data_IF_241022289184
#
_entry.id   IF_241022289184
#
_cell.length_a   1.000
_cell.length_b   1.000
_cell.length_c   1.000
_cell.angle_alpha   90.00
_cell.angle_beta   90.00
_cell.angle_gamma   90.00
#
_symmetry.space_group_name_H-M   'P 1'
#
loop_
_entity.id
_entity.type
_entity.pdbx_description
1 polymer ?
#
# COMPACT_ATOMS: atom_id res chain seq x y z
N UNK A 1 16.60 -16.34 -14.08
CA UNK A 1 16.63 -14.74 -13.88
C UNK A 1 15.82 -14.57 -12.34
N UNK A 2 16.41 -13.81 -11.58
CA UNK A 2 15.81 -12.98 -10.03
C UNK A 2 14.60 -12.23 -10.91
N UNK A 3 13.18 -12.75 -10.33
CA UNK A 3 12.36 -11.72 -10.74
C UNK A 3 12.37 -11.05 -9.23
N UNK A 4 12.31 -9.57 -9.51
CA UNK A 4 12.24 -8.57 -8.81
C UNK A 4 11.20 -8.57 -8.48
N UNK A 5 10.91 -8.03 -6.96
CA UNK A 5 9.33 -7.70 -5.94
C UNK A 5 9.61 -6.23 -5.48
N UNK A 6 8.02 -5.85 -6.25
CA UNK A 6 7.88 -4.73 -5.45
C UNK A 6 6.54 -4.89 -4.84
N UNK A 7 6.65 -4.61 -3.57
CA UNK A 7 5.41 -4.50 -2.28
C UNK A 7 4.63 -3.42 -2.33
N UNK A 8 3.11 -3.36 -2.13
CA UNK A 8 2.26 -2.83 -1.81
C UNK A 8 1.61 -2.87 -0.57
N UNK A 9 1.24 -1.86 0.45
CA UNK A 9 0.54 -1.65 1.30
C UNK A 9 -0.69 -1.40 1.02
N UNK A 10 -2.45 -1.68 1.05
CA UNK A 10 -3.29 -2.31 1.10
C UNK A 10 -4.36 -0.24 1.14
N UNK A 11 -4.64 -0.50 2.89
CA UNK A 11 -5.56 0.55 3.28
C UNK A 11 -4.50 1.58 3.22
N UNK A 12 -5.58 2.76 2.52
CA UNK A 12 -5.02 4.25 2.91
C UNK A 12 -3.26 4.11 1.83
N UNK A 13 -3.23 3.43 1.50
CA UNK A 13 -2.09 3.73 0.03
C UNK A 13 -3.31 3.23 -1.34
N UNK A 14 -3.20 2.06 -1.61
CA UNK A 14 -4.09 2.11 -2.88
C UNK A 14 -5.27 3.11 -2.98
N UNK A 15 -5.89 2.84 -2.07
CA UNK A 15 -7.17 3.68 -1.69
C UNK A 15 -7.41 4.48 -0.64
N UNK A 16 -8.45 5.61 -0.79
CA UNK A 16 -8.38 6.59 0.31
C UNK A 16 -9.68 5.83 0.52
N UNK A 17 -10.66 6.37 1.60
CA UNK A 17 -11.86 6.34 2.08
C UNK A 17 -12.81 7.42 1.89
N UNK A 18 -13.55 7.89 2.04
CA UNK A 18 -14.18 9.10 1.60
C UNK A 18 -15.79 8.70 1.95
N UNK A 19 -16.33 9.39 2.00
CA UNK A 19 -17.87 9.57 3.02
C UNK A 19 -18.24 10.27 2.20
N UNK A 20 -19.58 10.32 1.41
CA UNK A 20 -20.40 10.97 0.52
C UNK A 20 -21.70 11.10 0.83
N UNK A 21 -22.35 12.17 1.09
CA UNK A 21 -23.73 12.31 1.42
C UNK A 21 -24.60 12.32 0.80
N UNK A 22 -25.58 10.99 0.27
CA UNK A 22 -26.72 10.68 -0.31
C UNK A 22 -28.18 11.25 -0.15
N UNK A 23 -28.58 12.26 -1.02
CA UNK A 23 -29.56 13.34 -0.76
C UNK A 23 -29.67 14.03 0.39
N UNK A 24 -31.05 14.47 0.86
CA UNK A 24 -31.21 15.02 1.90
C UNK A 24 -31.29 14.12 3.52
N UNK A 25 -31.27 12.68 3.02
CA UNK A 25 -31.28 11.47 3.99
C UNK A 25 -29.77 11.71 4.93
N UNK A 26 -29.20 11.90 5.88
CA UNK A 26 -28.06 11.45 6.47
C UNK A 26 -27.88 10.18 6.34
N UNK A 27 -28.05 9.20 5.29
CA UNK A 27 -27.12 8.55 5.32
C UNK A 27 -25.38 8.07 4.01
N UNK A 28 -24.47 8.19 5.04
CA UNK A 28 -23.18 8.17 4.62
C UNK A 28 -22.60 6.72 3.86
N UNK A 29 -22.38 7.23 2.69
CA UNK A 29 -21.62 5.62 1.97
C UNK A 29 -20.07 5.68 1.92
N UNK A 30 -19.75 5.00 2.71
CA UNK A 30 -18.35 4.87 2.35
C UNK A 30 -17.66 4.35 0.98
N UNK A 31 -17.30 5.44 -0.03
CA UNK A 31 -16.33 4.92 -0.88
C UNK A 31 -15.05 4.86 -0.58
N UNK A 32 -14.46 3.63 -1.33
CA UNK A 32 -12.99 3.27 -1.61
C UNK A 32 -12.32 4.24 -2.70
N UNK A 33 -11.84 5.67 -2.35
CA UNK A 33 -11.73 5.96 -4.07
C UNK A 33 -10.06 5.68 -4.15
N UNK A 34 -9.39 5.60 -5.33
CA UNK A 34 -8.36 5.34 -5.67
C UNK A 34 -7.27 6.18 -5.51
N UNK A 35 -6.11 5.84 -5.03
CA UNK A 35 -5.09 7.07 -5.09
C UNK A 35 -4.17 6.93 -6.23
N UNK A 36 -4.16 7.14 -7.21
CA UNK A 36 -4.51 7.63 -8.84
C UNK A 36 -2.85 7.58 -8.58
N UNK A 37 -2.12 8.20 -7.72
CA UNK A 37 -0.49 8.53 -8.19
C UNK A 37 -0.20 7.02 -7.40
N UNK A 38 -0.66 5.66 -6.76
CA UNK A 38 -0.14 4.83 -6.32
C UNK A 38 -0.36 4.13 -7.23
N UNK A 39 -1.83 3.52 -7.76
CA UNK A 39 -2.05 3.08 -9.20
C UNK A 39 -1.15 3.29 -10.17
N UNK A 40 -0.68 4.29 -10.32
CA UNK A 40 0.15 4.62 -11.82
C UNK A 40 1.55 4.29 -11.65
N UNK A 41 1.97 4.65 -10.02
CA UNK A 41 3.57 3.51 -9.70
C UNK A 41 3.28 2.22 -10.07
N UNK A 42 2.33 1.75 -9.51
CA UNK A 42 1.78 0.16 -9.56
C UNK A 42 2.40 -0.56 -10.95
N UNK A 43 1.36 0.31 -12.01
CA UNK A 43 1.34 -0.42 -12.83
C UNK A 43 3.18 0.37 -14.12
N UNK A 44 3.43 1.58 -13.50
CA UNK A 44 4.76 1.76 -13.70
C UNK A 44 6.13 0.01 -13.73
N UNK A 45 5.72 -0.05 -12.00
CA UNK A 45 6.63 -0.94 -11.99
C UNK A 45 6.62 -2.82 -12.55
N UNK A 46 5.54 -2.86 -12.95
CA UNK A 46 5.01 -4.10 -13.42
C UNK A 46 5.06 -4.02 -14.72
N UNK A 47 5.02 -2.25 -15.45
CA UNK A 47 5.75 -2.57 -16.99
C UNK A 47 7.26 -2.94 -16.53
N UNK A 48 7.85 -1.70 -16.16
CA UNK A 48 9.45 -2.15 -15.58
C UNK A 48 10.06 -3.95 -15.04
N UNK A 49 8.96 -4.43 -15.33
CA UNK A 49 9.20 -6.04 -15.43
C UNK A 49 9.58 -6.40 -13.59
N UNK A 50 9.09 -6.37 -13.01
CA UNK A 50 8.54 -5.89 -11.41
C UNK A 50 7.34 -7.12 -11.32
N UNK A 51 7.48 -8.20 -9.97
CA UNK A 51 6.62 -8.81 -9.92
C UNK A 51 5.46 -8.22 -8.56
N UNK A 52 4.70 -7.59 -8.93
CA UNK A 52 3.90 -7.27 -7.85
C UNK A 52 2.96 -7.86 -6.82
N UNK A 53 3.52 -7.57 -5.63
CA UNK A 53 2.49 -8.31 -4.51
C UNK A 53 2.02 -7.22 -3.50
N UNK A 54 0.88 -7.53 -2.61
CA UNK A 54 0.46 -6.66 -1.70
C UNK A 54 0.74 -7.52 -0.37
N UNK A 55 1.02 -6.46 0.58
CA UNK A 55 1.43 -6.82 1.88
C UNK A 55 0.35 -6.27 3.13
N UNK A 56 -0.36 -6.96 3.43
CA UNK A 56 -1.30 -5.77 4.01
C UNK A 56 -1.46 -6.10 5.30
N UNK A 57 -2.17 -5.26 6.65
CA UNK A 57 -1.81 -5.54 8.02
C UNK A 57 -3.76 -6.33 8.39
N UNK A 58 -4.27 -6.77 7.35
CA UNK A 58 -5.50 -7.17 6.63
C UNK A 58 -5.58 -8.60 7.77
N UNK A 59 -6.49 -9.30 8.59
CA UNK A 59 -6.71 -10.77 8.58
C UNK A 59 -6.99 -11.08 7.48
N UNK A 60 -6.39 -13.09 7.06
CA UNK A 60 -6.92 -13.42 6.54
C UNK A 60 -8.24 -13.58 5.83
N UNK A 61 -9.52 -13.57 6.73
CA UNK A 61 -10.49 -13.48 6.05
C UNK A 61 -11.18 -12.59 5.48
N UNK A 62 -10.22 -11.13 5.47
CA UNK A 62 -10.72 -10.16 4.22
C UNK A 62 -10.35 -10.13 3.23
N UNK A 63 -10.10 -11.59 2.52
CA UNK A 63 -9.45 -12.12 1.25
C UNK A 63 -10.49 -11.51 0.35
N UNK A 64 -12.15 -11.65 0.41
CA UNK A 64 -12.79 -11.04 -0.44
C UNK A 64 -13.29 -9.31 -0.84
N UNK A 65 -12.95 -8.37 0.14
CA UNK A 65 -12.45 -7.42 -0.38
C UNK A 65 -11.35 -6.75 -1.15
N UNK A 66 -10.05 -7.61 -0.79
CA UNK A 66 -9.17 -6.77 -0.87
C UNK A 66 -8.77 -7.39 -2.52
N UNK A 67 -9.45 -8.65 -2.85
CA UNK A 67 -9.60 -9.21 -4.39
C UNK A 67 -10.56 -9.12 -4.64
N UNK A 68 -11.91 -8.59 -4.46
CA UNK A 68 -12.64 -7.69 -5.28
C UNK A 68 -12.25 -6.40 -5.58
N UNK A 69 -11.13 -5.38 -5.29
CA UNK A 69 -10.34 -4.64 -5.31
C UNK A 69 -9.85 -5.03 -6.81
N UNK A 70 -9.46 -5.42 -6.69
CA UNK A 70 -7.61 -5.81 -7.09
C UNK A 70 -8.38 -6.29 -8.30
N UNK A 71 -9.12 -7.00 -8.70
CA UNK A 71 -10.05 -7.36 -9.39
C UNK A 71 -10.75 -6.65 -10.49
N UNK A 72 -11.45 -5.35 -9.58
CA UNK A 72 -11.99 -4.04 -10.04
C UNK A 72 -11.80 -2.96 -10.70
N UNK A 73 -10.11 -3.38 -10.56
CA UNK A 73 -9.32 -2.20 -10.55
C UNK A 73 -7.90 -2.82 -11.80
N UNK A 74 -8.66 -4.11 -11.95
CA UNK A 74 -7.49 -5.09 -13.04
C UNK A 74 -5.81 -4.70 -12.64
N UNK A 75 -5.47 -4.95 -11.46
CA UNK A 75 -4.33 -4.85 -10.69
C UNK A 75 -3.24 -6.13 -10.56
N UNK A 76 -1.60 -5.74 -11.65
CA UNK A 76 -1.63 -7.23 -11.56
C UNK A 76 -0.19 -7.51 -10.45
N UNK A 77 -1.69 -8.03 -9.89
CA UNK A 77 -1.02 -8.89 -8.39
C UNK A 77 -0.91 -10.05 -8.27
N UNK A 78 0.55 -10.84 -8.30
CA UNK A 78 0.73 -12.36 -8.12
C UNK A 78 0.27 -12.75 -6.97
N UNK A 79 0.28 -11.95 -5.72
CA UNK A 79 0.18 -12.51 -4.23
C UNK A 79 -0.47 -11.84 -3.50
N UNK A 80 -1.26 -11.51 -2.34
CA UNK A 80 -1.57 -10.33 -1.48
C UNK A 80 -1.29 -11.59 0.04
N UNK A 81 -0.18 -10.61 0.91
CA UNK A 81 0.19 -11.36 2.32
C UNK A 81 -0.61 -10.69 3.23
N UNK A 82 -1.32 -11.33 3.86
CA UNK A 82 -1.90 -10.80 5.38
C UNK A 82 -1.27 -11.17 6.54
N UNK A 83 -0.86 -9.89 7.06
CA UNK A 83 -0.04 -10.06 8.34
C UNK A 83 -0.44 -10.06 9.62
N UNK A 84 -2.01 -9.94 9.39
CA UNK A 84 -2.93 -10.06 10.60
C UNK A 84 -2.26 -9.21 11.94
N UNK A 85 -2.36 -7.93 11.80
CA UNK A 85 -1.51 -6.99 12.36
C UNK A 85 -0.08 -6.97 12.95
N UNK A 86 0.92 -8.50 12.34
CA UNK A 86 1.89 -8.91 12.90
C UNK A 86 3.11 -7.62 11.89
N UNK A 87 4.24 -7.52 12.20
CA UNK A 87 5.41 -6.63 11.53
C UNK A 87 5.49 -7.27 10.22
N UNK A 88 4.83 -6.32 9.64
CA UNK A 88 5.42 -6.34 7.93
C UNK A 88 6.71 -6.82 7.52
N UNK A 89 7.80 -6.33 8.69
CA UNK A 89 9.02 -6.78 7.88
C UNK A 89 9.78 -8.15 7.50
N UNK A 90 9.28 -8.95 8.24
CA UNK A 90 9.68 -9.79 8.70
C UNK A 90 8.91 -10.71 6.84
N UNK A 91 7.87 -10.69 6.48
CA UNK A 91 7.16 -10.53 5.54
C UNK A 91 7.76 -10.58 4.31
N UNK A 92 8.21 -8.97 4.19
CA UNK A 92 8.61 -8.29 3.30
C UNK A 92 10.47 -9.09 3.39
N UNK A 93 11.04 -9.21 4.18
CA UNK A 93 12.54 -10.21 4.00
C UNK A 93 12.14 -11.36 3.23
N UNK A 94 10.79 -11.90 3.54
CA UNK A 94 10.63 -13.34 3.11
C UNK A 94 10.37 -13.11 1.48
N UNK A 95 9.88 -12.25 1.32
CA UNK A 95 9.86 -12.06 -0.15
C UNK A 95 10.70 -11.67 -0.90
N UNK A 96 11.69 -10.49 -0.24
CA UNK A 96 12.78 -10.48 -1.04
C UNK A 96 12.49 -9.31 -1.41
N UNK A 97 11.58 -8.17 -1.28
CA UNK A 97 10.84 -7.31 -1.40
C UNK A 97 12.06 -5.87 -1.88
N UNK A 98 12.12 -5.86 -2.79
CA UNK A 98 13.07 -4.50 -3.54
C UNK A 98 12.99 -3.00 -3.22
N UNK A 99 11.45 -3.01 -2.70
CA UNK A 99 10.70 -1.99 -2.53
C UNK A 99 9.84 -1.78 -1.77
N UNK A 100 9.32 -0.87 -0.55
CA UNK A 100 7.85 -1.50 -0.01
C UNK A 100 7.34 -0.47 -0.04
N UNK A 101 6.08 0.26 -0.45
CA UNK A 101 5.25 1.39 -0.54
C UNK A 101 3.94 1.39 0.57
N UNK A 102 3.96 2.46 1.08
CA UNK A 102 3.49 2.45 2.70
C UNK A 102 3.05 4.06 2.91
N UNK A 103 2.22 4.07 3.33
CA UNK A 103 1.46 4.90 4.10
C UNK A 103 1.86 5.27 5.68
N UNK A 104 2.51 4.30 6.39
CA UNK A 104 2.24 4.31 7.76
C UNK A 104 3.85 4.72 7.94
N UNK A 105 4.01 5.36 8.54
CA UNK A 105 5.97 5.81 8.95
C UNK A 105 6.42 4.85 9.56
N UNK A 106 5.68 4.14 10.93
CA UNK A 106 6.13 3.17 11.60
C UNK A 106 6.87 2.08 10.71
N UNK A 107 5.62 1.87 9.96
CA UNK A 107 6.32 0.60 8.94
C UNK A 107 7.36 0.84 8.24
N UNK A 108 7.73 2.00 7.55
CA UNK A 108 8.51 2.48 6.79
C UNK A 108 10.15 2.79 7.56
N UNK A 109 9.73 2.86 8.84
CA UNK A 109 10.72 3.31 9.33
C UNK A 109 11.40 1.90 10.01
N UNK A 110 10.66 0.86 10.38
CA UNK A 110 10.98 -0.61 10.76
C UNK A 110 11.73 -1.00 9.83
N UNK A 111 10.88 -0.94 8.43
CA UNK A 111 11.54 -1.98 7.39
C UNK A 111 12.63 -1.11 6.82
N UNK A 112 13.32 0.25 6.99
CA UNK A 112 14.42 0.65 6.43
C UNK A 112 15.75 0.62 7.10
N UNK A 113 15.09 0.09 8.55
CA UNK A 113 16.05 -0.45 9.62
C UNK A 113 16.67 -1.54 9.18
N UNK A 114 16.18 -2.64 8.73
CA UNK A 114 16.15 -3.55 8.78
C UNK A 114 16.64 -3.97 6.99
N UNK A 115 16.88 -2.84 6.35
CA UNK A 115 17.80 -2.64 4.94
C UNK A 115 16.66 -2.98 3.84
N UNK A 116 15.46 -2.91 4.05
CA UNK A 116 14.43 -2.96 2.54
C UNK A 116 14.00 -1.69 2.66
N UNK A 117 14.04 -0.71 1.49
CA UNK A 117 14.09 0.37 0.76
C UNK A 117 12.43 0.10 0.78
N UNK A 118 12.00 1.79 0.94
CA UNK A 118 10.69 2.17 1.02
C UNK A 118 10.20 3.60 0.73
N UNK A 119 9.14 3.83 0.02
CA UNK A 119 8.32 4.87 -0.28
C UNK A 119 6.99 5.12 0.77
N UNK A 120 7.56 6.57 1.55
CA UNK A 120 6.56 6.51 2.36
C UNK A 120 4.81 7.46 1.36
N UNK A 121 4.14 7.11 0.97
CA UNK A 121 2.80 8.10 0.70
C UNK A 121 2.60 9.18 1.55
N UNK A 122 2.60 9.98 1.49
CA UNK A 122 2.59 11.39 1.80
C UNK A 122 1.39 12.11 1.37
N UNK A 123 0.15 11.67 2.14
CA UNK A 123 -0.82 12.47 2.02
C UNK A 123 -1.13 13.77 2.86
N UNK A 124 0.07 14.58 3.46
CA UNK A 124 -0.21 15.80 4.35
C UNK A 124 -0.14 15.50 5.89
N UNK A 125 -0.50 13.86 6.34
CA UNK A 125 0.08 13.54 7.48
C UNK A 125 0.69 13.82 7.99
N UNK A 126 2.30 13.59 6.86
CA UNK A 126 3.30 13.63 8.06
C UNK A 126 3.88 15.53 7.92
N UNK A 127 3.44 16.07 7.52
CA UNK A 127 3.81 17.68 7.27
C UNK A 127 4.29 17.84 8.65
N UNK A 128 5.37 18.87 8.76
CA UNK A 128 6.37 19.04 10.25
C UNK A 128 6.98 17.87 10.97
N UNK A 129 6.56 16.52 10.40
CA UNK A 129 7.10 15.24 11.30
C UNK A 129 8.71 15.45 10.43
N UNK A 130 9.99 15.69 11.77
CA UNK A 130 11.34 15.41 10.82
C UNK A 130 11.92 14.20 10.71
N UNK A 131 11.61 13.36 11.13
CA UNK A 131 11.65 11.48 10.89
C UNK A 131 11.05 11.27 9.65
N UNK A 132 9.91 11.46 9.01
CA UNK A 132 9.43 11.16 7.95
C UNK A 132 10.39 12.35 7.09
N UNK A 133 10.95 13.47 6.84
CA UNK A 133 11.66 14.22 5.93
C UNK A 133 12.95 13.10 5.83
N UNK A 134 13.30 12.31 6.84
CA UNK A 134 14.31 11.07 6.46
C UNK A 134 14.24 10.40 5.32
N UNK A 135 12.62 9.92 4.65
CA UNK A 135 12.64 9.11 3.59
C UNK A 135 11.71 9.45 2.81
N UNK A 136 12.29 8.65 1.80
CA UNK A 136 12.00 9.01 0.05
C UNK A 136 9.89 8.97 0.29
N UNK A 137 9.57 10.15 0.07
CA UNK A 137 8.15 10.42 -0.24
C UNK A 137 7.70 10.53 -1.35
N UNK A 138 6.59 9.67 -1.78
CA UNK A 138 5.69 9.49 -2.87
C UNK A 138 4.22 11.26 -2.45
N UNK A 139 4.63 12.46 -2.73
CA UNK A 139 3.67 13.55 -2.12
C UNK A 139 2.44 13.31 -3.14
N UNK A 140 1.07 13.22 -2.30
CA UNK A 140 0.02 13.09 -2.90
C UNK A 140 -0.64 14.84 -3.23
#
# INVERSE_FOLDING_TARGET
MDNKVVTFDFDDTLFSLSEEKIGMLWASSTILKPIQKVHDLLFEKHKEGYIIDIVTARESWDVPEVKQYVEAYELPIRNVVYTGGKSKTRYLKEIGSELHVDDLLSVVVHAEQHGIPCLLVDDGRHKNNTTADLFTRLVL
#
